data_IF_785566756448
#
_entry.id   IF_785566756448
#
_cell.length_a   1.000
_cell.length_b   1.000
_cell.length_c   1.000
_cell.angle_alpha   90.00
_cell.angle_beta   90.00
_cell.angle_gamma   90.00
#
_symmetry.space_group_name_H-M   'P 1'
#
loop_
_entity.id
_entity.type
_entity.pdbx_description
1 polymer ?
#
# COMPACT_ATOMS: atom_id res chain seq x y z
N UNK A 1 7.72 17.12 10.73
CA UNK A 1 6.45 15.61 10.20
C UNK A 1 6.55 14.77 9.69
N UNK A 2 6.33 13.66 9.97
CA UNK A 2 7.01 12.13 9.47
C UNK A 2 5.73 12.51 8.63
N UNK A 3 6.57 12.84 7.34
CA UNK A 3 5.88 11.88 5.82
C UNK A 3 5.66 10.90 5.44
N UNK A 4 5.97 10.24 6.49
CA UNK A 4 5.82 8.66 5.94
C UNK A 4 5.00 7.88 6.89
N UNK A 5 4.68 6.82 6.43
CA UNK A 5 3.78 5.73 7.03
C UNK A 5 4.28 4.33 6.91
N UNK A 6 5.12 3.72 8.26
CA UNK A 6 5.32 2.36 8.05
C UNK A 6 4.33 1.19 8.68
N UNK A 7 3.95 0.39 7.91
CA UNK A 7 3.17 -0.31 8.37
C UNK A 7 3.42 -2.18 7.97
N UNK A 8 3.22 -3.19 8.50
CA UNK A 8 2.79 -4.45 7.91
C UNK A 8 1.53 -4.44 7.08
N UNK A 9 1.95 -4.56 6.06
CA UNK A 9 0.51 -5.27 4.72
C UNK A 9 0.91 -6.80 4.76
N UNK A 10 -0.53 -7.30 4.78
CA UNK A 10 -0.50 -9.07 4.29
C UNK A 10 -0.83 -9.27 3.26
N UNK A 11 -0.05 -9.91 2.21
CA UNK A 11 0.01 -9.96 0.99
C UNK A 11 -1.71 -10.54 0.77
N UNK A 12 -2.57 -10.20 -0.44
CA UNK A 12 -3.52 -10.55 -0.73
C UNK A 12 -3.40 -12.26 -1.38
N UNK A 13 -2.41 -12.37 -1.71
CA UNK A 13 -2.66 -13.53 -2.52
C UNK A 13 -2.02 -14.94 -1.78
N UNK A 14 -0.81 -14.30 -0.70
CA UNK A 14 -0.40 -15.57 -0.38
C UNK A 14 -0.42 -15.76 1.47
N UNK A 15 -1.36 -14.05 1.75
CA UNK A 15 -1.23 -14.27 3.08
C UNK A 15 0.41 -13.77 3.84
N UNK A 16 1.68 -13.69 3.00
CA UNK A 16 2.46 -12.82 3.97
C UNK A 16 2.70 -11.77 4.31
N UNK A 17 3.09 -11.42 5.64
CA UNK A 17 3.29 -10.05 5.81
C UNK A 17 4.44 -9.54 5.63
N UNK A 18 4.44 -8.48 4.55
CA UNK A 18 5.37 -7.44 4.03
C UNK A 18 5.36 -6.35 4.66
N UNK A 19 7.09 -5.34 5.11
CA UNK A 19 6.67 -4.27 5.51
C UNK A 19 6.81 -3.39 4.43
N UNK A 20 5.72 -2.31 4.26
CA UNK A 20 5.23 -1.51 3.17
C UNK A 20 5.78 -0.24 3.86
N UNK A 21 7.02 0.64 3.33
CA UNK A 21 6.62 1.99 3.44
C UNK A 21 6.65 2.80 2.59
N UNK A 22 5.73 3.91 2.81
CA UNK A 22 4.47 4.72 2.22
C UNK A 22 5.58 6.31 2.59
N UNK A 23 6.13 6.95 1.59
CA UNK A 23 6.08 8.06 1.56
C UNK A 23 4.56 9.03 1.59
N UNK A 24 4.45 9.92 1.77
CA UNK A 24 3.42 11.01 1.73
C UNK A 24 4.01 12.38 1.57
N UNK A 25 5.00 12.69 1.57
CA UNK A 25 5.61 13.98 1.08
C UNK A 25 5.34 14.54 -0.12
N UNK A 26 4.21 13.61 -0.99
CA UNK A 26 3.97 13.64 -2.49
C UNK A 26 2.58 13.39 -3.02
N UNK A 27 1.69 13.54 -1.20
CA UNK A 27 0.45 13.69 -1.16
C UNK A 27 -0.03 12.18 -1.52
N UNK A 28 -1.23 12.03 -2.24
CA UNK A 28 -2.16 10.67 -2.83
C UNK A 28 -0.99 10.10 -3.77
N UNK A 29 -0.79 8.50 -3.25
CA UNK A 29 -0.19 8.09 -4.85
C UNK A 29 -0.56 6.65 -3.96
N UNK A 30 -0.53 6.33 -5.56
CA UNK A 30 -0.88 4.58 -6.32
C UNK A 30 0.52 4.00 -6.29
N UNK A 31 0.79 3.00 -6.23
CA UNK A 31 1.96 2.26 -6.53
C UNK A 31 2.03 0.68 -6.36
N UNK A 32 3.10 -0.13 -7.51
CA UNK A 32 2.78 -1.47 -6.82
C UNK A 32 4.13 -2.17 -6.33
N UNK A 33 3.68 -3.21 -5.04
CA UNK A 33 4.88 -3.28 -4.53
C UNK A 33 5.06 -5.17 -5.02
N UNK A 34 5.93 -5.72 -5.00
CA UNK A 34 5.61 -6.88 -4.99
C UNK A 34 6.10 -7.90 -3.89
N UNK A 35 5.10 -8.72 -3.72
CA UNK A 35 5.27 -10.02 -2.28
C UNK A 35 6.80 -10.66 -2.72
N UNK A 36 7.67 -10.55 -1.58
CA UNK A 36 8.85 -11.20 -1.53
C UNK A 36 8.82 -12.47 -1.59
N UNK A 37 7.89 -13.27 -1.11
CA UNK A 37 7.15 -14.84 -1.23
C UNK A 37 6.90 -15.15 -2.42
N UNK A 38 5.48 -14.48 -3.12
CA UNK A 38 5.04 -14.84 -3.85
C UNK A 38 5.04 -14.28 -5.18
N UNK A 39 6.12 -13.92 -5.10
CA UNK A 39 5.97 -12.09 -6.43
C UNK A 39 5.23 -12.13 -7.28
N UNK A 40 3.98 -11.75 -6.26
CA UNK A 40 2.48 -11.19 -6.74
C UNK A 40 2.66 -9.72 -7.04
N UNK A 41 2.27 -8.76 -7.58
CA UNK A 41 1.97 -7.11 -7.43
C UNK A 41 0.57 -7.14 -6.34
N UNK A 42 1.41 -6.25 -5.55
CA UNK A 42 0.26 -5.87 -4.13
C UNK A 42 -0.04 -4.37 -4.98
N UNK A 43 -1.10 -4.08 -5.03
CA UNK A 43 -1.10 -2.74 -5.11
C UNK A 43 -1.45 -1.76 -3.97
N UNK A 44 -0.41 -0.71 -4.00
CA UNK A 44 -0.34 0.14 -2.70
C UNK A 44 -1.06 1.26 -2.76
N UNK A 45 -1.92 2.06 -1.94
CA UNK A 45 -2.29 3.27 -2.41
C UNK A 45 -2.75 3.74 -1.21
N UNK A 46 -1.82 5.42 -0.97
CA UNK A 46 -1.71 6.05 -0.15
C UNK A 46 -2.77 7.03 -0.02
N UNK A 47 -3.68 7.70 0.57
CA UNK A 47 -4.45 8.84 0.62
C UNK A 47 -3.87 9.58 1.65
N UNK A 48 -3.37 10.76 1.73
CA UNK A 48 -3.34 11.81 2.69
C UNK A 48 -4.48 12.64 2.77
N UNK A 49 -5.03 12.50 4.33
CA UNK A 49 -6.05 13.18 4.74
C UNK A 49 -5.50 15.13 5.48
N UNK A 50 -5.50 15.78 5.00
CA UNK A 50 -5.01 17.35 5.53
C UNK A 50 -6.18 17.79 6.50
N UNK A 51 -7.62 17.06 6.18
CA UNK A 51 -8.52 17.48 7.30
C UNK A 51 -8.42 16.90 8.54
N UNK A 52 -7.93 15.76 9.04
CA UNK A 52 -7.95 15.26 9.64
C UNK A 52 -6.53 14.59 10.41
N UNK A 53 -5.38 15.30 9.40
CA UNK A 53 -4.05 15.03 9.67
C UNK A 53 -3.71 13.52 9.41
N UNK A 54 -4.54 12.55 8.97
CA UNK A 54 -4.42 11.00 8.61
C UNK A 54 -4.28 10.78 7.74
N UNK A 55 -3.32 9.54 7.43
CA UNK A 55 -2.58 8.99 6.39
C UNK A 55 -3.50 7.47 6.65
N UNK A 56 -3.87 7.12 5.05
CA UNK A 56 -4.86 6.22 4.93
C UNK A 56 -4.32 5.33 3.50
N UNK A 57 -3.67 4.28 4.13
CA UNK A 57 -3.40 2.81 3.30
C UNK A 57 -4.03 1.98 3.09
N UNK A 58 -4.08 1.76 1.38
CA UNK A 58 -4.87 0.65 0.93
C UNK A 58 -3.82 -0.14 0.38
N UNK A 59 -4.36 -1.67 0.46
CA UNK A 59 -3.64 -2.87 -0.27
C UNK A 59 -4.79 -3.42 -0.87
N UNK A 60 -4.81 -4.05 -2.24
CA UNK A 60 -5.37 -4.71 -2.85
C UNK A 60 -4.59 -5.68 -4.04
N UNK A 61 -4.96 -6.63 -4.49
CA UNK A 61 -4.39 -7.61 -4.97
C UNK A 61 -5.16 -6.68 -6.13
N UNK A 62 -3.98 -6.72 -7.19
CA UNK A 62 -4.70 -6.40 -8.91
C UNK A 62 -5.43 -7.49 -9.32
N UNK A 63 -6.90 -7.83 -8.76
CA UNK A 63 -7.65 -8.92 -9.00
C UNK A 63 -8.11 -8.46 -10.49
N UNK A 64 -7.33 -8.38 -11.73
CA UNK A 64 -7.93 -7.59 -13.01
C UNK A 64 -8.80 -9.00 -13.37
N UNK A 65 -9.97 -8.89 -12.78
CA UNK A 65 -11.33 -9.25 -13.07
C UNK A 65 -12.10 -9.04 -14.49
N UNK A 66 -11.08 -9.25 -15.35
CA UNK A 66 -11.70 -9.62 -17.11
C UNK A 66 -12.41 -10.46 -17.19
N UNK A 67 -13.81 -10.46 -16.52
CA UNK A 67 -14.67 -11.28 -17.35
C UNK A 67 -14.83 -11.48 -18.93
#
# INVERSE_FOLDING_TARGET
>A
MKNYVEKMISCPTCGHHTPLIMDASNGDQDFYEDCRVCCNPIHCRLQVDESNDKLLAFVDADDEQYF
#
